data_IF_104650922767
#
_entry.id   IF_104650922767
#
_cell.length_a   1.000
_cell.length_b   1.000
_cell.length_c   1.000
_cell.angle_alpha   90.00
_cell.angle_beta   90.00
_cell.angle_gamma   90.00
#
_symmetry.space_group_name_H-M   'P 1'
#
loop_
_entity.id
_entity.type
_entity.pdbx_description
1 polymer ?
#
# COMPACT_ATOMS: atom_id res chain seq x y z
N UNK A 1 27.79 38.72 -8.04
CA UNK A 1 27.87 37.39 -8.72
C UNK A 1 26.99 36.68 -7.88
N UNK A 2 26.03 35.89 -8.73
CA UNK A 2 25.06 35.63 -8.17
C UNK A 2 25.48 33.62 -8.46
N UNK A 3 25.98 33.13 -6.76
CA UNK A 3 26.53 31.66 -6.88
C UNK A 3 25.34 30.76 -7.71
N UNK A 4 26.05 30.15 -8.76
CA UNK A 4 25.54 28.90 -9.34
C UNK A 4 24.39 28.08 -8.14
N UNK A 5 23.55 27.77 -8.83
CA UNK A 5 22.43 26.68 -8.08
C UNK A 5 23.39 24.91 -7.58
N UNK A 6 23.89 24.30 -7.25
CA UNK A 6 24.29 22.99 -7.39
C UNK A 6 23.12 22.24 -7.39
N UNK A 7 23.90 21.30 -8.36
CA UNK A 7 22.63 20.46 -9.27
C UNK A 7 22.86 19.06 -9.10
N UNK A 8 21.42 18.37 -8.44
CA UNK A 8 22.10 16.75 -8.38
C UNK A 8 21.21 15.95 -9.77
N UNK A 9 22.19 15.34 -9.79
CA UNK A 9 21.26 14.60 -10.84
C UNK A 9 21.18 12.79 -10.34
N UNK A 10 20.06 12.52 -10.55
CA UNK A 10 19.67 10.80 -10.09
C UNK A 10 18.86 10.23 -11.15
N UNK A 11 18.93 8.87 -10.91
CA UNK A 11 18.05 8.01 -11.47
C UNK A 11 16.57 8.54 -11.36
N UNK A 12 15.47 8.24 -12.10
CA UNK A 12 14.49 8.06 -12.00
C UNK A 12 13.69 7.27 -10.82
N UNK A 13 13.26 7.65 -9.58
CA UNK A 13 13.10 7.69 -7.99
C UNK A 13 11.74 6.37 -8.57
N UNK A 14 11.03 5.74 -7.68
CA UNK A 14 10.03 5.37 -7.73
C UNK A 14 9.69 5.65 -5.50
N UNK A 15 8.15 5.01 -5.61
CA UNK A 15 7.68 6.02 -4.18
C UNK A 15 6.78 4.39 -3.51
N UNK A 16 7.71 3.94 -2.31
CA UNK A 16 7.61 2.75 -1.86
C UNK A 16 6.52 2.72 -0.74
N UNK A 17 5.78 3.91 -0.94
CA UNK A 17 4.26 3.26 -0.12
C UNK A 17 3.54 4.98 -0.33
N UNK A 18 2.73 5.03 -0.97
CA UNK A 18 2.09 6.22 -1.53
C UNK A 18 0.16 5.75 -0.90
N UNK A 19 -0.47 6.64 -0.69
CA UNK A 19 -1.89 6.63 -0.96
C UNK A 19 -2.58 7.43 -1.48
N UNK A 20 -2.40 7.29 -2.91
CA UNK A 20 -3.53 7.73 -3.70
C UNK A 20 -5.41 8.57 -3.57
N UNK A 21 -5.86 7.57 -2.64
CA UNK A 21 -7.20 7.91 -2.48
C UNK A 21 -8.09 7.60 -3.85
N UNK A 22 -9.20 8.13 -4.49
CA UNK A 22 -9.90 7.78 -5.61
C UNK A 22 -10.89 8.87 -5.86
N UNK A 23 -11.24 8.36 -7.06
CA UNK A 23 -12.14 9.78 -7.84
C UNK A 23 -11.72 11.01 -7.96
N UNK A 24 -12.41 12.05 -7.58
CA UNK A 24 -11.48 13.69 -7.32
C UNK A 24 -10.00 13.85 -6.41
N UNK A 25 -9.90 12.98 -5.65
CA UNK A 25 -8.72 13.66 -5.09
C UNK A 25 -7.42 12.44 -5.96
N UNK A 26 -7.94 11.50 -6.67
CA UNK A 26 -7.34 10.72 -6.99
C UNK A 26 -6.74 11.54 -8.11
N UNK A 27 -7.44 12.08 -8.88
CA UNK A 27 -7.45 13.01 -9.67
C UNK A 27 -6.30 14.21 -9.63
N UNK A 28 -6.57 14.67 -8.35
CA UNK A 28 -6.10 16.00 -7.51
C UNK A 28 -4.55 15.57 -7.42
N UNK A 29 -4.25 14.44 -6.76
CA UNK A 29 -3.14 13.81 -6.35
C UNK A 29 -1.90 13.03 -6.79
N UNK A 30 -2.38 12.32 -7.84
CA UNK A 30 -1.52 11.16 -8.54
C UNK A 30 -0.79 12.47 -9.66
N UNK A 31 -0.97 13.69 -10.10
CA UNK A 31 -0.27 14.34 -10.96
C UNK A 31 1.62 14.82 -10.27
N UNK A 32 1.47 14.72 -9.10
CA UNK A 32 2.78 14.86 -8.10
C UNK A 32 3.57 14.15 -7.95
N UNK A 33 2.94 12.57 -8.11
CA UNK A 33 3.62 11.45 -8.00
C UNK A 33 4.35 11.39 -9.54
N UNK A 34 3.51 10.94 -10.40
CA UNK A 34 3.44 10.38 -11.91
C UNK A 34 4.30 11.89 -12.42
N UNK A 35 4.54 13.01 -12.42
CA UNK A 35 5.39 14.25 -12.67
C UNK A 35 6.96 13.96 -12.48
N UNK A 36 7.50 13.12 -11.35
CA UNK A 36 8.55 12.52 -10.72
C UNK A 36 8.70 10.77 -10.69
N UNK A 37 7.81 9.93 -10.11
CA UNK A 37 8.46 8.92 -9.56
C UNK A 37 8.01 7.89 -10.68
N UNK A 38 8.78 6.77 -11.00
CA UNK A 38 8.29 5.86 -12.26
C UNK A 38 7.52 5.05 -11.58
N UNK A 39 7.35 4.70 -10.69
CA UNK A 39 6.23 3.96 -10.28
C UNK A 39 6.13 3.70 -8.81
N UNK A 40 4.80 3.46 -7.93
CA UNK A 40 4.84 3.75 -6.65
C UNK A 40 3.89 2.21 -6.29
N UNK A 41 4.41 2.18 -4.99
CA UNK A 41 3.47 0.58 -4.02
C UNK A 41 2.19 1.74 -3.45
N UNK A 42 0.81 1.11 -4.20
CA UNK A 42 -0.32 1.83 -4.11
C UNK A 42 -0.86 1.11 -2.77
N UNK A 43 -0.78 1.67 -1.48
CA UNK A 43 -1.47 1.90 -0.58
C UNK A 43 -3.33 1.13 -0.79
N UNK A 44 -3.72 -0.54 0.04
CA UNK A 44 -4.87 -0.70 0.00
C UNK A 44 -6.12 -0.03 0.89
N UNK A 45 -5.99 0.58 1.46
CA UNK A 45 -6.64 1.14 2.47
C UNK A 45 -7.81 2.55 2.14
N UNK A 46 -8.52 2.32 0.87
CA UNK A 46 -9.59 2.85 0.74
C UNK A 46 -10.55 2.84 1.61
N UNK A 47 -11.53 3.50 1.12
CA UNK A 47 -13.06 3.27 2.34
C UNK A 47 -13.53 1.89 2.40
N UNK A 48 -13.49 1.16 0.81
CA UNK A 48 -13.67 -0.11 0.92
C UNK A 48 -12.03 -0.81 0.64
N UNK A 49 -11.63 -1.86 1.35
CA UNK A 49 -10.06 -1.89 1.19
C UNK A 49 -9.75 -2.89 -0.17
N UNK A 50 -8.95 -3.06 -0.63
CA UNK A 50 -8.86 -3.81 -1.86
C UNK A 50 -8.52 -5.34 -1.38
N UNK A 51 -9.33 -5.84 -1.16
CA UNK A 51 -8.98 -7.39 -0.48
C UNK A 51 -9.24 -8.16 -2.17
N UNK A 52 -9.60 -7.88 -2.93
CA UNK A 52 -9.84 -8.78 -3.97
C UNK A 52 -9.15 -8.11 -5.53
N UNK A 53 -8.51 -9.43 -5.96
CA UNK A 53 -8.11 -9.33 -7.60
C UNK A 53 -8.73 -8.33 -8.48
N UNK A 54 -10.13 -8.69 -8.45
CA UNK A 54 -11.59 -7.66 -9.10
C UNK A 54 -11.04 -6.38 -9.01
N UNK A 55 -11.31 -6.02 -7.22
CA UNK A 55 -10.83 -4.57 -6.85
C UNK A 55 -9.73 -4.11 -6.87
N UNK A 56 -8.68 -4.68 -7.18
CA UNK A 56 -7.15 -4.95 -7.50
C UNK A 56 -7.13 -3.83 -8.71
N UNK A 57 -7.19 -4.82 -9.93
CA UNK A 57 -7.62 -4.63 -11.53
C UNK A 57 -8.41 -3.39 -11.54
N UNK A 58 -9.84 -2.97 -11.02
CA UNK A 58 -10.13 -1.63 -11.15
C UNK A 58 -10.09 -0.59 -10.69
N UNK A 59 -9.05 -0.56 -9.68
CA UNK A 59 -8.64 0.61 -8.95
C UNK A 59 -7.21 0.84 -9.64
N UNK A 60 -6.48 -0.09 -10.66
CA UNK A 60 -5.19 0.23 -11.24
C UNK A 60 -5.92 0.01 -12.42
N UNK A 61 -6.73 0.60 -13.14
CA UNK A 61 -7.72 0.68 -14.39
C UNK A 61 -8.02 2.67 -14.08
N UNK A 62 -8.78 2.51 -13.02
CA UNK A 62 -8.88 4.34 -12.44
C UNK A 62 -7.58 4.59 -12.28
N UNK A 63 -6.27 4.46 -11.46
CA UNK A 63 -4.95 5.35 -11.69
C UNK A 63 -4.40 5.77 -12.76
N UNK A 64 -4.35 4.78 -13.60
CA UNK A 64 -3.41 4.49 -15.06
C UNK A 64 -4.93 5.66 -16.05
N UNK A 65 -5.89 5.82 -15.96
CA UNK A 65 -7.08 6.65 -16.40
C UNK A 65 -6.82 7.85 -16.06
N UNK A 66 -6.33 8.15 -14.73
CA UNK A 66 -6.27 9.55 -14.55
C UNK A 66 -4.45 10.43 -14.34
N UNK A 67 -3.51 8.86 -14.63
CA UNK A 67 -2.59 9.73 -15.20
C UNK A 67 -2.56 10.53 -16.47
N UNK A 68 -1.79 11.77 -16.03
CA UNK A 68 -1.62 13.03 -17.33
C UNK A 68 -0.98 12.21 -18.64
N UNK A 69 -1.09 13.18 -19.68
CA UNK A 69 -0.81 13.07 -20.89
C UNK A 69 0.87 13.15 -20.60
N UNK A 70 1.45 12.00 -21.16
CA UNK A 70 3.19 12.24 -20.93
C UNK A 70 3.60 11.39 -20.09
N UNK A 71 3.16 11.63 -18.90
CA UNK A 71 3.66 11.10 -17.48
C UNK A 71 3.68 9.53 -17.62
N UNK A 72 4.96 8.87 -17.28
CA UNK A 72 5.23 7.24 -17.47
C UNK A 72 5.64 7.02 -16.25
N UNK A 73 4.28 6.38 -15.64
CA UNK A 73 3.78 5.95 -14.15
C UNK A 73 3.32 4.26 -14.14
N UNK A 74 3.80 3.70 -12.81
CA UNK A 74 3.37 2.02 -12.83
C UNK A 74 3.23 2.17 -11.45
N UNK A 75 1.73 1.97 -11.41
CA UNK A 75 1.52 1.51 -9.65
C UNK A 75 1.32 0.27 -9.89
N UNK A 76 1.65 -0.08 -8.54
CA UNK A 76 2.09 -1.41 -7.64
C UNK A 76 1.25 -1.11 -6.74
N UNK A 77 0.08 -2.24 -6.91
CA UNK A 77 -1.23 -2.37 -6.13
C UNK A 77 -0.56 -3.62 -4.93
N UNK A 78 -1.46 -3.18 -4.02
CA UNK A 78 -1.22 -4.05 -2.71
C UNK A 78 -2.78 -4.62 -2.29
N UNK A 79 -2.35 -6.05 -1.43
CA UNK A 79 -3.76 -6.46 -0.95
C UNK A 79 -3.76 -6.00 0.54
N UNK A 80 -4.94 -5.72 0.98
CA UNK A 80 -4.99 -5.40 2.16
C UNK A 80 -5.09 -6.42 3.13
N UNK A 81 -4.72 -6.70 3.88
CA UNK A 81 -4.93 -7.92 5.01
C UNK A 81 -6.05 -7.41 5.94
N UNK A 82 -7.20 -8.67 5.74
CA UNK A 82 -7.90 -9.22 7.03
C UNK A 82 -8.08 -10.18 7.46
N UNK A 83 -8.97 -10.28 8.52
CA UNK A 83 -9.05 -11.62 9.41
C UNK A 83 -9.66 -12.93 8.40
N UNK A 84 -10.36 -12.19 7.48
CA UNK A 84 -11.56 -13.13 6.53
C UNK A 84 -10.80 -13.09 5.22
N UNK A 85 -9.28 -12.75 4.87
CA UNK A 85 -9.45 -13.07 3.78
C UNK A 85 -8.69 -14.01 2.79
N UNK A 86 -9.47 -14.35 1.90
CA UNK A 86 -9.36 -15.66 1.31
C UNK A 86 -7.84 -16.04 0.76
N UNK A 87 -7.19 -16.75 1.17
CA UNK A 87 -5.72 -17.15 0.79
C UNK A 87 -5.47 -17.42 -0.83
N UNK A 88 -7.07 -17.74 -1.55
CA UNK A 88 -6.59 -17.95 -2.91
C UNK A 88 -6.72 -16.75 -3.61
N UNK A 89 -7.89 -15.43 -3.34
CA UNK A 89 -7.44 -14.16 -3.52
C UNK A 89 -6.01 -13.76 -3.58
N UNK A 90 -5.84 -13.40 -2.24
CA UNK A 90 -4.27 -13.77 -2.18
C UNK A 90 -2.95 -14.00 -2.81
N UNK A 91 -3.36 -15.67 -3.45
CA UNK A 91 -2.56 -16.46 -3.59
C UNK A 91 -2.37 -16.27 -5.90
N UNK A 92 -3.47 -16.24 -6.08
CA UNK A 92 -4.06 -15.93 -7.12
C UNK A 92 -3.44 -14.93 -7.84
N UNK A 93 -3.23 -13.64 -6.73
CA UNK A 93 -3.17 -11.71 -7.37
C UNK A 93 -2.03 -12.23 -7.47
N UNK A 94 -0.97 -12.75 -6.31
CA UNK A 94 0.39 -12.51 -6.64
C UNK A 94 1.34 -13.39 -7.65
N UNK A 95 0.61 -14.40 -8.04
CA UNK A 95 0.94 -15.42 -9.51
C UNK A 95 0.73 -14.57 -10.52
N UNK A 96 -0.49 -13.81 -11.06
CA UNK A 96 -0.70 -13.60 -12.08
C UNK A 96 -0.15 -11.83 -11.95
N UNK A 97 0.17 -11.28 -11.32
CA UNK A 97 1.33 -9.94 -10.86
C UNK A 97 0.30 -8.90 -10.87
N UNK A 98 -0.69 -8.71 -10.19
CA UNK A 98 -2.03 -7.99 -9.99
C UNK A 98 -1.66 -7.80 -8.49
N UNK A 99 -1.18 -8.46 -7.67
CA UNK A 99 -0.69 -7.60 -6.26
C UNK A 99 1.11 -7.76 -6.40
N UNK A 100 1.55 -6.40 -6.20
CA UNK A 100 2.98 -6.69 -5.63
C UNK A 100 3.67 -6.93 -4.05
N UNK A 101 2.69 -6.33 -3.36
CA UNK A 101 2.91 -7.56 -1.95
C UNK A 101 1.49 -7.05 -1.32
N UNK A 102 1.65 -7.91 0.20
CA UNK A 102 0.30 -7.39 1.03
C UNK A 102 0.51 -6.46 1.78
N UNK A 103 -0.21 -5.59 2.65
CA UNK A 103 -0.03 -4.68 3.77
C UNK A 103 -0.98 -5.11 4.95
N UNK A 104 -0.17 -4.79 6.02
CA UNK A 104 -0.97 -5.27 7.35
C UNK A 104 -1.43 -3.93 7.74
N UNK A 105 -2.55 -3.76 8.60
CA UNK A 105 -3.36 -2.86 9.28
C UNK A 105 -3.95 -3.21 10.67
N UNK A 106 -2.44 -2.82 12.02
CA UNK A 106 -3.94 -3.63 12.33
C UNK A 106 -5.04 -2.87 12.91
N UNK A 107 -5.77 -3.25 12.94
CA UNK A 107 -7.37 -2.91 13.77
C UNK A 107 -7.47 -1.91 14.44
N UNK A 108 -7.99 -0.58 13.88
CA UNK A 108 -8.70 1.09 14.32
C UNK A 108 -6.84 1.92 14.45
N UNK A 109 -5.57 1.19 14.07
CA UNK A 109 -4.93 1.79 14.64
C UNK A 109 -4.71 3.39 13.49
N UNK A 110 -5.38 2.88 12.43
CA UNK A 110 -5.00 4.16 11.60
C UNK A 110 -6.34 4.43 10.24
N UNK A 111 -6.57 5.63 9.42
CA UNK A 111 -7.09 5.62 8.54
C UNK A 111 -7.78 4.33 8.00
N UNK A 112 -9.23 3.95 8.35
CA UNK A 112 -10.00 3.13 7.04
C UNK A 112 -9.24 1.92 7.68
N UNK A 113 -8.72 1.98 8.67
CA UNK A 113 -8.13 0.32 9.92
C UNK A 113 -8.97 -0.42 10.06
N UNK A 114 -10.50 0.05 10.32
CA UNK A 114 -11.23 -0.99 11.02
C UNK A 114 -11.78 -2.59 10.86
N UNK A 115 -11.69 -2.32 9.29
CA UNK A 115 -10.98 -3.79 8.86
C UNK A 115 -9.86 -4.71 8.68
N UNK A 116 -8.63 -3.72 9.74
CA UNK A 116 -7.64 -4.63 9.82
C UNK A 116 -7.97 -5.79 10.73
N UNK A 117 -6.68 -6.29 10.87
CA UNK A 117 -6.45 -7.87 11.42
C UNK A 117 -6.56 -7.14 12.88
N UNK A 118 -7.23 -7.81 13.49
CA UNK A 118 -7.62 -7.89 14.95
C UNK A 118 -6.78 -9.12 15.72
N UNK A 119 -6.18 -10.02 14.91
CA UNK A 119 -5.60 -11.36 15.68
C UNK A 119 -4.63 -11.80 14.62
N UNK A 120 -3.30 -11.37 14.87
CA UNK A 120 -2.15 -11.74 14.09
C UNK A 120 -2.06 -13.15 13.81
N UNK A 121 -1.85 -13.90 14.82
CA UNK A 121 -2.05 -15.51 15.07
C UNK A 121 -3.09 -16.26 14.17
N UNK A 122 -4.74 -15.77 14.06
CA UNK A 122 -5.55 -15.64 13.32
C UNK A 122 -5.25 -16.24 11.78
N UNK A 123 -4.09 -14.87 11.80
CA UNK A 123 -3.69 -14.83 9.57
C UNK A 123 -2.10 -15.64 9.41
N UNK A 124 -1.91 -16.27 10.40
CA UNK A 124 -0.78 -16.86 10.22
C UNK A 124 -0.72 -17.74 8.86
N UNK A 125 -1.80 -18.96 8.33
CA UNK A 125 -1.76 -19.46 7.24
C UNK A 125 -1.55 -18.58 6.10
N UNK A 126 -1.90 -17.08 6.06
CA UNK A 126 -1.87 -16.28 4.83
C UNK A 126 -0.29 -15.86 4.73
N UNK A 127 0.34 -15.35 6.39
CA UNK A 127 1.99 -15.65 5.92
C UNK A 127 2.44 -16.36 5.67
N UNK A 128 2.57 -18.11 5.97
CA UNK A 128 3.02 -18.91 5.50
C UNK A 128 2.75 -19.18 3.85
N UNK A 129 1.24 -18.93 3.48
CA UNK A 129 1.45 -18.74 2.28
C UNK A 129 2.33 -17.76 1.00
N UNK A 130 2.17 -16.02 2.04
CA UNK A 130 2.65 -15.44 1.36
C UNK A 130 4.66 -15.84 1.37
N UNK A 131 5.09 -16.71 2.47
CA UNK A 131 6.46 -16.74 2.36
C UNK A 131 6.68 -17.51 1.50
N UNK A 132 6.15 -18.97 1.68
CA UNK A 132 5.95 -19.79 0.35
C UNK A 132 6.53 -19.29 -1.14
N UNK A 133 5.51 -17.89 -1.58
CA UNK A 133 5.52 -17.29 -2.68
C UNK A 133 6.58 -16.39 -3.36
N UNK A 134 6.66 -16.21 -1.93
CA UNK A 134 7.61 -14.74 -2.21
C UNK A 134 7.34 -13.42 -2.17
N UNK A 135 5.92 -13.67 -1.41
CA UNK A 135 5.20 -12.04 -1.67
C UNK A 135 5.87 -11.23 -0.48
N UNK A 136 6.12 -9.94 -0.43
CA UNK A 136 6.41 -9.21 0.57
C UNK A 136 5.36 -8.68 1.35
N UNK A 137 5.43 -9.07 2.83
CA UNK A 137 4.55 -8.54 3.68
C UNK A 137 4.67 -6.81 4.22
N UNK A 138 4.17 -6.14 3.79
CA UNK A 138 4.43 -4.29 4.20
C UNK A 138 3.72 -4.11 5.40
N UNK A 139 4.26 -3.65 6.52
CA UNK A 139 3.24 -3.74 8.22
C UNK A 139 3.75 -2.27 8.66
N UNK A 140 2.43 -1.98 8.74
CA UNK A 140 1.95 -0.56 10.02
C UNK A 140 2.18 -0.63 10.99
N UNK A 141 3.53 -0.72 11.93
CA UNK A 141 3.68 -1.16 13.24
C UNK A 141 3.74 -0.50 14.23
N UNK A 142 2.68 0.06 14.58
CA UNK A 142 1.72 0.21 15.58
C UNK A 142 1.01 -0.49 16.61
N UNK A 143 0.99 -0.45 18.05
CA UNK A 143 0.25 -0.90 18.88
C UNK A 143 -0.92 0.26 18.96
N UNK A 144 -2.18 -0.33 19.65
CA UNK A 144 -3.91 0.51 19.00
C UNK A 144 -4.12 0.49 20.56
N UNK A 145 -3.21 -0.43 21.57
CA UNK A 145 -3.95 -0.28 23.04
C UNK A 145 -4.00 1.10 23.56
N UNK A 146 -5.22 1.36 24.28
CA UNK A 146 -5.44 2.38 24.87
C UNK A 146 -4.85 3.07 25.91
N UNK A 147 -3.85 2.65 26.54
CA UNK A 147 -2.88 2.41 27.48
C UNK A 147 -1.85 2.97 27.24
N UNK A 148 -1.52 3.04 25.55
CA UNK A 148 0.12 3.27 25.46
C UNK A 148 -0.09 4.38 24.93
N UNK A 149 0.72 5.10 24.71
CA UNK A 149 0.91 6.40 24.74
C UNK A 149 1.37 6.78 22.96
N UNK A 150 1.17 7.68 21.96
CA UNK A 150 0.73 7.48 20.83
C UNK A 150 2.05 7.41 20.19
N UNK A 151 3.04 7.96 21.29
CA UNK A 151 4.27 8.00 20.88
C UNK A 151 5.30 6.48 21.10
N UNK A 152 4.62 6.06 22.25
CA UNK A 152 5.52 4.67 21.88
C UNK A 152 5.00 3.47 21.46
N UNK A 153 3.72 4.23 20.81
CA UNK A 153 3.06 2.79 19.86
C UNK A 153 3.52 2.04 19.06
N UNK A 154 5.00 2.40 18.44
CA UNK A 154 5.68 1.97 17.10
C UNK A 154 6.90 1.17 18.31
N UNK A 155 7.70 1.45 19.18
CA UNK A 155 8.05 0.74 20.03
C UNK A 155 8.00 -0.75 20.31
N UNK A 156 6.62 -0.48 21.01
CA UNK A 156 5.55 -1.19 21.44
C UNK A 156 5.35 -2.46 20.86
N UNK A 157 5.06 -2.40 19.47
CA UNK A 157 5.27 -3.24 18.45
C UNK A 157 5.82 -4.14 18.21
N UNK A 158 7.37 -3.47 18.14
CA UNK A 158 8.63 -4.46 18.63
C UNK A 158 8.64 -5.56 19.56
N UNK A 159 8.13 -4.50 20.61
CA UNK A 159 8.57 -5.76 22.19
C UNK A 159 7.87 -6.29 22.71
#
# INVERSE_FOLDING_TARGET
>A
MTAQSQTLKIHRPDDWHIHLRDDDMLARVLPYTSEVFGRAIVMPNLATPITTIRSAIAYRERILAAVPAGHKFTPLMTCYLTDTLDINELTCGFEQGVFTAAKLYPANATTNSTQGVSNILGIYPLFERMQQLGMPLLIHGEVTAADVDIFDREARFID
#
